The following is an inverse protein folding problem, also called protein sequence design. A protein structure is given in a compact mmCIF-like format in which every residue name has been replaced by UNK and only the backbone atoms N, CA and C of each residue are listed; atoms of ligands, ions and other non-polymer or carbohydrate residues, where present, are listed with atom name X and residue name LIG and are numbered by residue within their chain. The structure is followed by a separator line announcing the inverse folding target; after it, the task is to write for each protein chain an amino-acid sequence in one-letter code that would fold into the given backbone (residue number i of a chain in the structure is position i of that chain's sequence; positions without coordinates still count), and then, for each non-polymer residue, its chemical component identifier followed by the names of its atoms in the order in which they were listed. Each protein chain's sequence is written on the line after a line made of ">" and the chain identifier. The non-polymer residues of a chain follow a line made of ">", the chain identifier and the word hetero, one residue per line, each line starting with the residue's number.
data_IF_314180912732
#
_entry.id   IF_314180912732
#
_cell.length_a   1.000
_cell.length_b   1.000
_cell.length_c   1.000
_cell.angle_alpha   90.00
_cell.angle_beta   90.00
_cell.angle_gamma   90.00
#
_symmetry.space_group_name_H-M   'P 1'
#
loop_
_entity.id
_entity.type
_entity.pdbx_description
1 polymer ?
2 polymer ?
3 polymer ?
4 non-polymer ?
5 water ?
#
loop_
_entity_poly.entity_id
_entity_poly.type
_entity_poly.pdbx_seq_one_letter_code
_entity_poly.pdbx_strand_id
1 'polydeoxyribonucleotide' '(DG)(DC)(DA)(DA)(DA)(DA)(DC)(DG)(DA)(DC)(DG)(DT)(DG)(DA)(DG)(DT)(DC)(DA)(DG)(DT)(DT)(DT)(DC)(DG)' ?
2 'polydeoxyribonucleotide' '(DC)(DG)(DA)(DA)(DA)(DC)(DT)(DG)(DA)(DC)(DT)(DC)(DA)(DC)(DG)(DT)(DC)(DG)(DT)(DT)(DT)(DT)(DG)(DC)' ?
#
# COMPACT_ATOMS: atom_id res chain seq x y z
N UNK C 2 23.26 -2.82 14.09
CA UNK C 2 21.90 -2.39 14.50
C UNK C 2 21.63 -0.94 14.12
N UNK C 3 21.12 -0.74 12.92
CA UNK C 3 20.81 0.61 12.44
C UNK C 3 19.57 1.18 13.13
N UNK C 4 19.67 2.45 13.50
CA UNK C 4 18.57 3.15 14.14
C UNK C 4 17.81 3.85 13.00
N UNK C 5 16.50 3.62 12.89
CA UNK C 5 15.74 4.26 11.82
C UNK C 5 14.92 5.45 12.29
N UNK C 6 14.80 6.42 11.39
CA UNK C 6 14.05 7.64 11.61
C UNK C 6 12.54 7.36 11.66
N UNK C 7 11.87 7.87 12.70
CA UNK C 7 10.44 7.66 12.87
C UNK C 7 9.59 8.08 11.67
N UNK C 8 9.96 9.17 11.02
CA UNK C 8 9.22 9.64 9.86
C UNK C 8 9.30 8.59 8.73
N UNK C 9 10.49 8.05 8.53
CA UNK C 9 10.71 7.03 7.51
C UNK C 9 9.91 5.78 7.90
N UNK C 10 9.87 5.48 9.19
CA UNK C 10 9.15 4.29 9.66
C UNK C 10 7.63 4.45 9.61
N UNK C 11 7.16 5.66 9.81
CA UNK C 11 5.71 5.93 9.78
C UNK C 11 5.21 5.73 8.37
N UNK C 12 5.93 6.31 7.41
CA UNK C 12 5.57 6.17 6.00
C UNK C 12 5.69 4.72 5.57
N UNK C 13 6.83 4.12 5.87
CA UNK C 13 7.09 2.72 5.50
C UNK C 13 6.06 1.78 6.11
N UNK C 14 5.63 2.04 7.34
CA UNK C 14 4.62 1.18 7.95
C UNK C 14 3.33 1.23 7.11
N UNK C 15 3.02 2.40 6.57
CA UNK C 15 1.82 2.54 5.77
C UNK C 15 1.97 1.85 4.43
N UNK C 16 3.13 2.02 3.81
CA UNK C 16 3.38 1.40 2.53
C UNK C 16 3.38 -0.12 2.69
N UNK C 17 3.94 -0.60 3.80
CA UNK C 17 3.99 -2.02 4.10
C UNK C 17 2.58 -2.57 4.30
N UNK C 18 1.77 -1.86 5.08
CA UNK C 18 0.40 -2.29 5.30
C UNK C 18 -0.36 -2.36 3.96
N UNK C 19 0.08 -1.57 2.98
CA UNK C 19 -0.56 -1.56 1.69
C UNK C 19 -0.09 -2.67 0.76
N UNK C 20 1.16 -2.52 0.30
CA UNK C 20 1.77 -3.46 -0.64
C UNK C 20 2.82 -4.41 -0.07
N UNK C 21 3.05 -4.34 1.24
CA UNK C 21 4.06 -5.20 1.85
C UNK C 21 3.60 -6.56 2.31
N UNK C 22 4.55 -7.38 2.77
CA UNK C 22 4.23 -8.71 3.23
C UNK C 22 5.18 -9.27 4.27
N UNK C 23 4.59 -9.76 5.37
CA UNK C 23 5.33 -10.34 6.47
C UNK C 23 4.94 -11.81 6.44
N UNK C 24 5.86 -12.61 5.93
CA UNK C 24 5.67 -14.04 5.69
C UNK C 24 6.49 -15.02 6.53
N UNK C 25 5.82 -16.03 7.06
CA UNK C 25 6.48 -17.09 7.82
C UNK C 25 6.16 -18.40 7.10
N UNK C 26 7.18 -19.18 6.77
CA UNK C 26 6.98 -20.45 6.07
C UNK C 26 7.69 -21.61 6.74
N UNK C 27 7.13 -22.81 6.55
CA UNK C 27 7.68 -24.05 7.06
C UNK C 27 8.01 -24.82 5.80
N UNK C 28 9.29 -24.81 5.40
CA UNK C 28 9.70 -25.48 4.18
C UNK C 28 10.33 -26.87 4.34
N UNK C 29 9.66 -27.91 3.82
CA UNK C 29 10.23 -29.26 3.96
C UNK C 29 11.60 -29.28 3.31
N UNK C 30 12.62 -29.63 4.10
CA UNK C 30 14.00 -29.69 3.64
C UNK C 30 14.73 -30.77 4.44
N UNK C 31 15.02 -31.89 3.78
CA UNK C 31 15.69 -33.03 4.40
C UNK C 31 17.08 -32.79 5.00
N UNK C 32 17.65 -31.61 4.79
CA UNK C 32 18.97 -31.35 5.35
C UNK C 32 18.89 -30.71 6.74
N UNK C 33 17.68 -30.51 7.24
CA UNK C 33 17.51 -29.92 8.57
C UNK C 33 17.13 -30.99 9.60
N UNK C 34 17.55 -30.79 10.83
CA UNK C 34 17.29 -31.73 11.91
C UNK C 34 15.86 -32.26 11.89
N UNK C 35 14.88 -31.36 11.97
CA UNK C 35 13.49 -31.77 11.97
C UNK C 35 12.85 -31.81 10.58
N UNK C 36 13.69 -31.88 9.56
CA UNK C 36 13.23 -31.97 8.16
C UNK C 36 12.42 -30.80 7.62
N UNK C 37 12.58 -29.63 8.22
CA UNK C 37 11.85 -28.45 7.78
C UNK C 37 12.61 -27.21 8.19
N UNK C 38 12.67 -26.23 7.30
CA UNK C 38 13.35 -24.98 7.60
C UNK C 38 12.30 -23.95 7.98
N UNK C 39 12.58 -23.18 9.02
CA UNK C 39 11.66 -22.13 9.42
C UNK C 39 12.16 -20.88 8.71
N UNK C 40 11.40 -20.44 7.72
CA UNK C 40 11.76 -19.26 6.93
C UNK C 40 10.87 -18.07 7.26
N UNK C 41 11.51 -16.91 7.45
CA UNK C 41 10.81 -15.66 7.74
C UNK C 41 11.18 -14.68 6.64
N UNK C 42 10.20 -13.91 6.16
CA UNK C 42 10.52 -12.97 5.10
C UNK C 42 9.73 -11.68 5.15
N UNK C 43 10.43 -10.56 4.99
CA UNK C 43 9.79 -9.25 4.93
C UNK C 43 9.84 -8.86 3.45
N UNK C 44 8.67 -8.64 2.84
CA UNK C 44 8.62 -8.31 1.42
C UNK C 44 7.80 -7.07 1.09
N UNK C 45 8.23 -6.38 0.04
CA UNK C 45 7.54 -5.20 -0.49
C UNK C 45 7.54 -5.41 -2.00
N UNK C 46 6.35 -5.54 -2.56
CA UNK C 46 6.20 -5.78 -3.98
C UNK C 46 5.79 -4.52 -4.74
N UNK C 47 6.27 -4.39 -5.98
CA UNK C 47 5.93 -3.21 -6.81
C UNK C 47 6.20 -3.47 -8.29
N UNK C 48 5.42 -2.82 -9.15
CA UNK C 48 5.60 -2.95 -10.59
C UNK C 48 7.08 -2.66 -10.84
N UNK C 49 7.70 -3.37 -11.78
CA UNK C 49 9.12 -3.15 -12.01
C UNK C 49 9.49 -1.76 -12.52
N UNK C 50 8.56 -1.11 -13.22
CA UNK C 50 8.87 0.23 -13.71
C UNK C 50 9.06 1.17 -12.51
N UNK C 51 8.73 0.68 -11.32
CA UNK C 51 8.86 1.48 -10.11
C UNK C 51 9.88 0.89 -9.16
N UNK C 52 10.73 0.01 -9.67
CA UNK C 52 11.73 -0.62 -8.81
C UNK C 52 12.63 0.37 -8.10
N UNK C 53 12.73 1.59 -8.61
CA UNK C 53 13.59 2.56 -7.97
C UNK C 53 13.17 2.69 -6.51
N UNK C 54 11.86 2.64 -6.27
CA UNK C 54 11.34 2.73 -4.91
C UNK C 54 11.90 1.58 -4.07
N UNK C 55 11.87 0.36 -4.61
CA UNK C 55 12.39 -0.80 -3.90
C UNK C 55 13.91 -0.68 -3.76
N UNK C 56 14.57 -0.19 -4.80
CA UNK C 56 16.02 -0.02 -4.75
C UNK C 56 16.33 1.01 -3.66
N UNK C 57 15.42 1.97 -3.53
CA UNK C 57 15.54 3.02 -2.54
C UNK C 57 15.50 2.38 -1.14
N UNK C 58 14.56 1.46 -0.90
CA UNK C 58 14.46 0.79 0.40
C UNK C 58 15.73 0.04 0.78
N UNK C 59 16.39 -0.58 -0.19
CA UNK C 59 17.63 -1.29 0.10
C UNK C 59 18.59 -0.32 0.80
N UNK C 60 18.75 0.85 0.20
CA UNK C 60 19.63 1.90 0.69
C UNK C 60 19.25 2.42 2.08
N UNK C 61 17.97 2.69 2.26
CA UNK C 61 17.46 3.21 3.54
C UNK C 61 17.37 2.17 4.65
N UNK C 62 17.03 0.92 4.32
CA UNK C 62 16.97 -0.10 5.35
C UNK C 62 18.43 -0.50 5.61
N UNK C 63 19.26 -0.35 4.58
CA UNK C 63 20.67 -0.69 4.71
C UNK C 63 21.00 -2.17 4.58
N UNK C 64 19.98 -2.98 4.30
CA UNK C 64 20.16 -4.41 4.15
C UNK C 64 19.04 -4.95 3.25
N UNK C 65 19.22 -6.17 2.73
CA UNK C 65 18.22 -6.76 1.85
C UNK C 65 18.60 -6.59 0.39
N UNK C 66 17.68 -6.93 -0.51
CA UNK C 66 17.94 -6.81 -1.94
C UNK C 66 16.65 -6.88 -2.75
N UNK C 67 16.75 -6.54 -4.02
CA UNK C 67 15.62 -6.54 -4.93
C UNK C 67 15.75 -7.59 -6.01
N UNK C 68 14.69 -8.36 -6.24
CA UNK C 68 14.73 -9.35 -7.29
C UNK C 68 13.64 -8.98 -8.28
N UNK C 69 13.93 -9.16 -9.55
CA UNK C 69 12.98 -8.86 -10.61
C UNK C 69 12.35 -10.17 -11.04
N UNK C 70 11.02 -10.23 -11.02
CA UNK C 70 10.37 -11.45 -11.47
C UNK C 70 9.60 -11.18 -12.74
N UNK C 71 9.97 -10.12 -13.44
CA UNK C 71 9.31 -9.78 -14.69
C UNK C 71 8.61 -8.43 -14.70
N UNK C 72 7.28 -8.47 -14.69
CA UNK C 72 6.49 -7.24 -14.69
C UNK C 72 6.48 -6.64 -13.30
N UNK C 73 6.84 -7.45 -12.31
CA UNK C 73 6.85 -7.03 -10.93
C UNK C 73 8.18 -7.33 -10.26
N UNK C 74 8.53 -6.51 -9.27
CA UNK C 74 9.77 -6.70 -8.52
C UNK C 74 9.51 -6.77 -7.01
N UNK C 75 10.46 -7.28 -6.25
CA UNK C 75 10.29 -7.41 -4.82
C UNK C 75 11.49 -6.99 -3.99
N UNK C 76 11.25 -6.24 -2.92
CA UNK C 76 12.34 -5.90 -2.02
C UNK C 76 12.29 -7.07 -1.02
N UNK C 77 13.42 -7.72 -0.78
CA UNK C 77 13.45 -8.84 0.15
C UNK C 77 14.48 -8.69 1.25
N UNK C 78 14.06 -9.00 2.48
CA UNK C 78 14.94 -8.98 3.64
C UNK C 78 14.70 -10.29 4.39
N UNK C 79 15.72 -11.14 4.46
CA UNK C 79 15.57 -12.43 5.13
C UNK C 79 16.43 -12.57 6.39
N UNK C 80 17.65 -12.07 6.31
CA UNK C 80 18.59 -12.14 7.43
C UNK C 80 17.92 -11.90 8.76
N UNK C 81 17.94 -12.94 9.58
CA UNK C 81 17.31 -12.94 10.89
C UNK C 81 17.62 -11.74 11.78
N UNK C 82 18.90 -11.48 12.02
CA UNK C 82 19.28 -10.36 12.88
C UNK C 82 18.76 -9.01 12.39
N UNK C 83 19.10 -8.63 11.14
CA UNK C 83 18.62 -7.35 10.61
C UNK C 83 17.09 -7.28 10.54
N UNK C 84 16.44 -8.44 10.40
CA UNK C 84 14.99 -8.49 10.32
C UNK C 84 14.37 -8.20 11.67
N UNK C 85 15.00 -8.70 12.71
CA UNK C 85 14.52 -8.48 14.05
C UNK C 85 14.67 -7.00 14.41
N UNK C 86 15.84 -6.42 14.12
CA UNK C 86 16.08 -5.01 14.43
C UNK C 86 15.14 -4.09 13.66
N UNK C 87 14.86 -4.46 12.41
CA UNK C 87 13.98 -3.67 11.57
C UNK C 87 12.52 -3.75 12.02
N UNK C 88 12.02 -4.97 12.16
CA UNK C 88 10.64 -5.17 12.58
C UNK C 88 10.34 -4.64 13.98
N UNK C 89 11.35 -4.62 14.86
CA UNK C 89 11.11 -4.10 16.20
C UNK C 89 10.76 -2.61 16.10
N UNK C 90 11.49 -1.89 15.26
CA UNK C 90 11.26 -0.46 15.07
C UNK C 90 10.01 -0.11 14.23
N UNK C 91 9.70 -0.94 13.24
CA UNK C 91 8.55 -0.70 12.37
C UNK C 91 7.21 -1.04 13.03
N UNK C 92 7.20 -2.17 13.72
CA UNK C 92 6.03 -2.73 14.41
C UNK C 92 5.02 -1.77 15.07
N UNK C 93 5.47 -0.89 15.97
CA UNK C 93 4.52 0.02 16.62
C UNK C 93 3.75 0.96 15.71
N UNK C 94 4.12 1.02 14.44
CA UNK C 94 3.43 1.90 13.51
C UNK C 94 2.55 1.17 12.51
N UNK C 95 2.60 -0.17 12.53
CA UNK C 95 1.79 -0.98 11.63
C UNK C 95 0.36 -1.04 12.18
N UNK C 96 -0.62 -1.13 11.29
CA UNK C 96 -2.01 -1.18 11.73
C UNK C 96 -2.70 -2.45 11.25
N UNK C 97 -2.27 -2.97 10.10
CA UNK C 97 -2.87 -4.17 9.54
C UNK C 97 -2.03 -5.43 9.72
N UNK C 98 -0.72 -5.26 9.83
CA UNK C 98 0.18 -6.41 9.96
C UNK C 98 1.07 -6.32 11.20
N UNK C 99 0.60 -5.61 12.22
CA UNK C 99 1.39 -5.49 13.44
C UNK C 99 1.47 -6.86 14.13
N UNK C 100 0.35 -7.58 14.16
CA UNK C 100 0.32 -8.89 14.79
C UNK C 100 1.32 -9.86 14.16
N UNK C 101 1.27 -10.02 12.83
CA UNK C 101 2.22 -10.93 12.21
C UNK C 101 3.65 -10.47 12.45
N UNK C 102 3.85 -9.15 12.50
CA UNK C 102 5.16 -8.60 12.75
C UNK C 102 5.67 -9.06 14.12
N UNK C 103 4.79 -8.98 15.13
CA UNK C 103 5.15 -9.40 16.47
C UNK C 103 5.30 -10.91 16.56
N UNK C 104 4.58 -11.63 15.71
CA UNK C 104 4.68 -13.08 15.73
C UNK C 104 6.05 -13.46 15.16
N UNK C 105 6.48 -12.76 14.12
CA UNK C 105 7.77 -13.03 13.51
C UNK C 105 8.86 -12.75 14.54
N UNK C 106 8.78 -11.58 15.17
CA UNK C 106 9.75 -11.19 16.17
C UNK C 106 9.87 -12.26 17.26
N UNK C 107 8.72 -12.81 17.67
CA UNK C 107 8.71 -13.84 18.70
C UNK C 107 9.42 -15.10 18.21
N UNK C 108 9.17 -15.46 16.96
CA UNK C 108 9.80 -16.63 16.38
C UNK C 108 11.32 -16.50 16.36
N UNK C 109 11.83 -15.40 15.82
CA UNK C 109 13.28 -15.21 15.76
C UNK C 109 13.86 -15.40 17.16
N UNK C 110 13.10 -14.99 18.16
CA UNK C 110 13.53 -15.08 19.55
C UNK C 110 13.47 -16.50 20.12
N UNK C 111 12.71 -17.39 19.48
CA UNK C 111 12.59 -18.76 19.95
C UNK C 111 13.29 -19.74 19.02
N UNK C 112 14.01 -19.22 18.03
CA UNK C 112 14.71 -20.07 17.08
C UNK C 112 15.70 -21.05 17.73
N UNK C 113 16.62 -20.54 18.57
CA UNK C 113 17.58 -21.43 19.22
C UNK C 113 16.91 -22.49 20.08
N UNK C 114 15.78 -22.11 20.67
CA UNK C 114 15.03 -23.03 21.51
C UNK C 114 14.34 -24.08 20.65
N UNK C 115 13.82 -23.64 19.51
CA UNK C 115 13.12 -24.52 18.58
C UNK C 115 14.06 -25.61 18.05
N UNK C 116 15.32 -25.25 17.85
CA UNK C 116 16.32 -26.18 17.34
C UNK C 116 16.67 -27.25 18.39
N UNK C 117 16.41 -26.95 19.66
CA UNK C 117 16.73 -27.90 20.73
C UNK C 117 15.67 -28.96 21.03
N UNK C 118 14.41 -28.66 20.73
CA UNK C 118 13.34 -29.61 21.03
C UNK C 118 12.26 -29.75 19.97
N UNK C 119 11.81 -30.99 19.73
CA UNK C 119 10.76 -31.24 18.74
C UNK C 119 9.45 -30.54 19.10
N UNK C 120 9.16 -30.46 20.40
CA UNK C 120 7.94 -29.82 20.86
C UNK C 120 8.01 -28.30 20.83
N UNK C 121 9.23 -27.78 20.88
CA UNK C 121 9.41 -26.33 20.82
C UNK C 121 9.30 -25.93 19.36
N UNK C 122 9.94 -26.73 18.50
CA UNK C 122 9.90 -26.49 17.07
C UNK C 122 8.44 -26.57 16.61
N UNK C 123 7.74 -27.57 17.13
CA UNK C 123 6.34 -27.77 16.80
C UNK C 123 5.55 -26.54 17.27
N UNK C 124 5.84 -26.08 18.48
CA UNK C 124 5.18 -24.92 19.03
C UNK C 124 5.40 -23.69 18.14
N UNK C 125 6.64 -23.50 17.73
CA UNK C 125 6.98 -22.36 16.89
C UNK C 125 6.25 -22.46 15.55
N UNK C 126 6.16 -23.67 15.00
CA UNK C 126 5.45 -23.87 13.76
C UNK C 126 4.02 -23.36 13.93
N UNK C 127 3.54 -23.44 15.17
CA UNK C 127 2.20 -22.97 15.52
C UNK C 127 2.13 -21.45 15.39
N UNK C 128 3.26 -20.78 15.64
CA UNK C 128 3.32 -19.32 15.52
C UNK C 128 3.12 -19.00 14.02
N UNK C 129 3.71 -19.84 13.18
CA UNK C 129 3.63 -19.70 11.74
C UNK C 129 2.20 -19.79 11.21
N UNK C 130 1.44 -20.76 11.71
CA UNK C 130 0.05 -20.94 11.27
C UNK C 130 -0.74 -19.66 11.49
N UNK C 131 -0.57 -19.07 12.67
CA UNK C 131 -1.26 -17.85 13.05
C UNK C 131 -0.94 -16.68 12.13
N UNK C 132 0.31 -16.59 11.69
CA UNK C 132 0.70 -15.50 10.81
C UNK C 132 0.00 -15.68 9.48
N UNK C 133 0.01 -16.91 8.97
CA UNK C 133 -0.62 -17.23 7.70
C UNK C 133 -2.09 -16.89 7.78
N UNK C 134 -2.74 -17.31 8.87
CA UNK C 134 -4.16 -17.04 9.08
C UNK C 134 -4.42 -15.53 9.08
N UNK C 135 -3.50 -14.76 9.65
CA UNK C 135 -3.66 -13.31 9.67
C UNK C 135 -3.56 -12.76 8.25
N UNK C 136 -2.73 -13.38 7.42
CA UNK C 136 -2.58 -12.92 6.04
C UNK C 136 -3.76 -13.42 5.21
N UNK C 137 -3.74 -13.02 3.94
CA UNK C 137 -4.74 -13.44 2.98
C UNK C 137 -4.11 -14.68 2.32
N UNK C 138 -3.80 -15.67 3.15
CA UNK C 138 -3.18 -16.90 2.67
C UNK C 138 -4.08 -17.69 1.71
N UNK C 139 -3.56 -18.00 0.52
CA UNK C 139 -4.33 -18.72 -0.48
C UNK C 139 -3.72 -20.00 -1.08
N UNK C 140 -2.42 -20.23 -0.91
CA UNK C 140 -1.80 -21.44 -1.45
C UNK C 140 -0.85 -22.14 -0.48
N UNK C 141 -1.17 -22.08 0.82
CA UNK C 141 -0.34 -22.70 1.83
C UNK C 141 -0.50 -24.22 1.86
N UNK C 142 0.62 -24.92 1.93
CA UNK C 142 0.63 -26.38 1.98
C UNK C 142 1.18 -26.95 3.30
N UNK C 143 2.41 -26.58 3.65
CA UNK C 143 3.01 -27.09 4.88
C UNK C 143 2.62 -26.28 6.13
N UNK C 144 1.88 -26.94 7.00
CA UNK C 144 1.43 -26.35 8.26
C UNK C 144 2.13 -27.08 9.41
N UNK C 145 1.81 -26.70 10.64
CA UNK C 145 2.41 -27.35 11.79
C UNK C 145 1.89 -28.78 11.90
N UNK C 146 0.69 -29.00 11.36
CA UNK C 146 0.05 -30.31 11.36
C UNK C 146 0.80 -31.23 10.42
N UNK C 147 1.45 -30.62 9.43
CA UNK C 147 2.23 -31.38 8.47
C UNK C 147 3.53 -31.80 9.17
N UNK C 148 4.07 -30.87 9.96
CA UNK C 148 5.31 -31.09 10.70
C UNK C 148 5.14 -32.11 11.82
N UNK C 149 3.97 -32.15 12.45
CA UNK C 149 3.73 -33.10 13.53
C UNK C 149 3.77 -34.53 13.03
N UNK C 150 3.05 -34.80 11.94
CA UNK C 150 2.99 -36.13 11.35
C UNK C 150 4.38 -36.69 11.11
N UNK C 151 5.37 -35.80 11.03
CA UNK C 151 6.75 -36.20 10.81
C UNK C 151 7.29 -37.01 11.99
N UNK C 152 6.52 -37.09 13.07
CA UNK C 152 6.96 -37.82 14.26
C UNK C 152 7.00 -39.34 14.12
N UNK C 153 7.95 -39.94 14.83
CA UNK C 153 8.19 -41.38 14.86
C UNK C 153 9.55 -41.68 15.49
N UNK D 2 -12.38 22.72 7.02
CA UNK D 2 -10.92 22.99 6.83
C UNK D 2 -10.12 22.47 8.03
N UNK D 3 -10.22 21.18 8.27
CA UNK D 3 -9.53 20.54 9.39
C UNK D 3 -8.03 20.34 9.16
N UNK D 4 -7.26 20.51 10.23
CA UNK D 4 -5.81 20.34 10.18
C UNK D 4 -5.51 18.94 10.67
N UNK D 5 -4.81 18.14 9.86
CA UNK D 5 -4.50 16.77 10.24
C UNK D 5 -3.18 16.60 10.99
N UNK D 6 -3.16 15.58 11.84
CA UNK D 6 -2.00 15.23 12.64
C UNK D 6 -0.87 14.70 11.76
N UNK D 7 0.31 15.29 11.90
CA UNK D 7 1.51 14.94 11.12
C UNK D 7 1.75 13.43 10.92
N UNK D 8 1.85 12.71 12.02
CA UNK D 8 2.11 11.28 11.98
C UNK D 8 0.97 10.51 11.30
N UNK D 9 -0.26 10.99 11.48
CA UNK D 9 -1.39 10.33 10.81
C UNK D 9 -1.17 10.48 9.31
N UNK D 10 -0.68 11.65 8.90
CA UNK D 10 -0.43 11.94 7.49
C UNK D 10 0.75 11.15 6.91
N UNK D 11 1.79 10.93 7.71
CA UNK D 11 2.95 10.18 7.25
C UNK D 11 2.56 8.76 6.89
N UNK D 12 1.86 8.11 7.82
CA UNK D 12 1.39 6.74 7.65
C UNK D 12 0.43 6.67 6.47
N UNK D 13 -0.61 7.48 6.48
CA UNK D 13 -1.60 7.49 5.43
C UNK D 13 -0.98 7.68 4.05
N UNK D 14 0.04 8.52 3.96
CA UNK D 14 0.71 8.74 2.69
C UNK D 14 1.33 7.43 2.19
N UNK D 15 1.91 6.68 3.11
CA UNK D 15 2.54 5.43 2.75
C UNK D 15 1.47 4.47 2.29
N UNK D 16 0.38 4.40 3.05
CA UNK D 16 -0.71 3.51 2.73
C UNK D 16 -1.30 3.91 1.38
N UNK D 17 -1.36 5.23 1.14
CA UNK D 17 -1.91 5.74 -0.09
C UNK D 17 -1.00 5.37 -1.26
N UNK D 18 0.30 5.55 -1.10
CA UNK D 18 1.21 5.18 -2.19
C UNK D 18 1.07 3.67 -2.42
N UNK D 19 0.66 2.96 -1.37
CA UNK D 19 0.48 1.53 -1.47
C UNK D 19 -0.82 1.08 -2.12
N UNK D 20 -1.95 1.29 -1.43
CA UNK D 20 -3.25 0.87 -1.94
C UNK D 20 -4.18 1.98 -2.43
N UNK D 21 -3.70 3.21 -2.42
CA UNK D 21 -4.55 4.33 -2.84
C UNK D 21 -4.53 4.68 -4.31
N UNK D 22 -5.33 5.67 -4.67
CA UNK D 22 -5.42 6.10 -6.04
C UNK D 22 -5.92 7.54 -6.18
N UNK D 23 -5.18 8.34 -6.93
CA UNK D 23 -5.57 9.73 -7.17
C UNK D 23 -6.07 9.74 -8.59
N UNK D 24 -7.39 9.82 -8.75
CA UNK D 24 -8.03 9.77 -10.06
C UNK D 24 -8.55 11.10 -10.60
N UNK D 25 -8.30 11.31 -11.88
CA UNK D 25 -8.76 12.50 -12.59
C UNK D 25 -9.51 11.95 -13.79
N UNK D 26 -10.73 12.43 -14.01
CA UNK D 26 -11.50 11.91 -15.13
C UNK D 26 -12.30 12.97 -15.88
N UNK D 27 -12.46 12.74 -17.17
CA UNK D 27 -13.25 13.62 -18.02
C UNK D 27 -14.40 12.69 -18.37
N UNK D 28 -15.57 12.95 -17.79
CA UNK D 28 -16.72 12.09 -18.04
C UNK D 28 -17.74 12.76 -18.95
N UNK D 29 -18.03 12.13 -20.09
CA UNK D 29 -19.01 12.70 -21.02
C UNK D 29 -20.39 12.77 -20.36
N UNK D 30 -21.01 13.95 -20.44
CA UNK D 30 -22.32 14.19 -19.86
C UNK D 30 -22.92 15.41 -20.57
N UNK D 31 -24.06 15.19 -21.22
CA UNK D 31 -24.74 16.23 -21.98
C UNK D 31 -25.26 17.43 -21.20
N UNK D 32 -25.52 17.26 -19.92
CA UNK D 32 -26.04 18.36 -19.10
C UNK D 32 -25.00 19.44 -18.80
N UNK D 33 -23.76 19.23 -19.21
CA UNK D 33 -22.70 20.20 -18.95
C UNK D 33 -22.45 21.10 -20.14
N UNK D 34 -22.19 22.38 -19.87
CA UNK D 34 -21.92 23.35 -20.93
C UNK D 34 -20.94 22.81 -21.98
N UNK D 35 -19.85 22.21 -21.52
CA UNK D 35 -18.86 21.66 -22.43
C UNK D 35 -18.99 20.15 -22.61
N UNK D 36 -20.18 19.63 -22.32
CA UNK D 36 -20.48 18.22 -22.49
C UNK D 36 -19.61 17.21 -21.74
N UNK D 37 -18.82 17.68 -20.78
CA UNK D 37 -18.00 16.77 -19.98
C UNK D 37 -17.79 17.35 -18.59
N UNK D 38 -17.89 16.49 -17.57
CA UNK D 38 -17.68 16.89 -16.18
C UNK D 38 -16.22 16.59 -15.82
N UNK D 39 -15.59 17.47 -15.05
CA UNK D 39 -14.22 17.24 -14.60
C UNK D 39 -14.40 16.55 -13.25
N UNK D 40 -14.07 15.27 -13.20
CA UNK D 40 -14.23 14.49 -11.99
C UNK D 40 -12.92 14.17 -11.29
N UNK D 41 -12.85 14.46 -10.00
CA UNK D 41 -11.65 14.17 -9.24
C UNK D 41 -12.07 13.26 -8.09
N UNK D 42 -11.25 12.26 -7.79
CA UNK D 42 -11.56 11.34 -6.69
C UNK D 42 -10.34 10.78 -6.00
N UNK D 43 -10.38 10.77 -4.67
CA UNK D 43 -9.31 10.19 -3.87
C UNK D 43 -9.91 8.84 -3.44
N UNK D 44 -9.15 7.77 -3.61
CA UNK D 44 -9.67 6.46 -3.26
C UNK D 44 -8.67 5.55 -2.56
N UNK D 45 -9.18 4.75 -1.62
CA UNK D 45 -8.37 3.78 -0.89
C UNK D 45 -9.16 2.48 -0.99
N UNK D 46 -8.58 1.50 -1.67
CA UNK D 46 -9.24 0.22 -1.87
C UNK D 46 -8.75 -0.84 -0.90
N UNK D 47 -9.66 -1.67 -0.43
CA UNK D 47 -9.30 -2.72 0.49
C UNK D 47 -10.32 -3.86 0.55
N UNK D 48 -9.82 -5.08 0.78
CA UNK D 48 -10.69 -6.26 0.90
C UNK D 48 -11.80 -5.88 1.85
N UNK D 49 -13.02 -6.32 1.56
CA UNK D 49 -14.16 -5.99 2.41
C UNK D 49 -14.01 -6.48 3.86
N UNK D 50 -13.26 -7.54 4.11
CA UNK D 50 -13.11 -8.03 5.47
C UNK D 50 -12.30 -7.05 6.32
N UNK D 51 -11.57 -6.16 5.64
CA UNK D 51 -10.78 -5.16 6.31
C UNK D 51 -11.43 -3.78 6.15
N UNK D 52 -12.73 -3.78 5.90
CA UNK D 52 -13.48 -2.55 5.74
C UNK D 52 -13.31 -1.61 6.93
N UNK D 53 -13.18 -2.17 8.13
CA UNK D 53 -13.03 -1.38 9.34
C UNK D 53 -11.96 -0.30 9.18
N UNK D 54 -10.88 -0.64 8.51
CA UNK D 54 -9.80 0.30 8.28
C UNK D 54 -10.32 1.50 7.46
N UNK D 55 -11.12 1.21 6.44
CA UNK D 55 -11.70 2.24 5.58
C UNK D 55 -12.72 3.09 6.35
N UNK D 56 -13.49 2.47 7.23
CA UNK D 56 -14.49 3.19 8.02
C UNK D 56 -13.78 4.15 8.98
N UNK D 57 -12.67 3.69 9.55
CA UNK D 57 -11.87 4.51 10.46
C UNK D 57 -11.38 5.75 9.70
N UNK D 58 -11.05 5.59 8.42
CA UNK D 58 -10.58 6.72 7.63
C UNK D 58 -11.63 7.80 7.55
N UNK D 59 -12.87 7.40 7.32
CA UNK D 59 -13.97 8.33 7.24
C UNK D 59 -13.99 9.23 8.48
N UNK D 60 -13.76 8.64 9.64
CA UNK D 60 -13.78 9.38 10.90
C UNK D 60 -12.53 10.26 11.04
N UNK D 61 -11.37 9.72 10.72
CA UNK D 61 -10.13 10.46 10.84
C UNK D 61 -9.97 11.58 9.80
N UNK D 62 -10.47 11.37 8.60
CA UNK D 62 -10.38 12.41 7.58
C UNK D 62 -11.59 13.33 7.81
N UNK D 63 -12.63 12.79 8.42
CA UNK D 63 -13.80 13.60 8.75
C UNK D 63 -14.74 13.96 7.60
N UNK D 64 -14.56 13.32 6.47
CA UNK D 64 -15.39 13.59 5.31
C UNK D 64 -15.21 12.37 4.40
N UNK D 65 -16.07 12.21 3.40
CA UNK D 65 -15.95 11.07 2.51
C UNK D 65 -16.81 9.91 2.94
N UNK D 66 -16.64 8.76 2.28
CA UNK D 66 -17.44 7.59 2.62
C UNK D 66 -16.85 6.30 2.05
N UNK D 67 -17.46 5.18 2.42
CA UNK D 67 -17.05 3.86 1.97
C UNK D 67 -18.15 3.20 1.14
N UNK D 68 -17.77 2.60 0.02
CA UNK D 68 -18.76 1.89 -0.80
C UNK D 68 -18.36 0.42 -0.92
N UNK D 69 -19.36 -0.44 -0.99
CA UNK D 69 -19.12 -1.86 -1.09
C UNK D 69 -19.21 -2.31 -2.54
N UNK D 70 -18.31 -3.20 -2.94
CA UNK D 70 -18.35 -3.71 -4.31
C UNK D 70 -18.14 -5.22 -4.33
N UNK D 71 -18.52 -5.88 -3.25
CA UNK D 71 -18.37 -7.33 -3.18
C UNK D 71 -17.25 -7.84 -2.30
N UNK D 72 -16.17 -8.31 -2.92
CA UNK D 72 -15.03 -8.82 -2.17
C UNK D 72 -14.18 -7.64 -1.70
N UNK D 73 -14.31 -6.53 -2.40
CA UNK D 73 -13.55 -5.34 -2.09
C UNK D 73 -14.45 -4.13 -1.79
N UNK D 74 -13.90 -3.17 -1.05
CA UNK D 74 -14.62 -1.95 -0.70
C UNK D 74 -13.70 -0.75 -0.93
N UNK D 75 -14.28 0.43 -1.01
CA UNK D 75 -13.47 1.63 -1.23
C UNK D 75 -13.82 2.81 -0.35
N UNK D 76 -12.79 3.51 0.11
CA UNK D 76 -13.03 4.74 0.84
C UNK D 76 -12.97 5.75 -0.32
N UNK D 77 -13.95 6.64 -0.40
CA UNK D 77 -13.98 7.62 -1.48
C UNK D 77 -14.21 9.05 -1.01
N UNK D 78 -13.41 9.97 -1.55
CA UNK D 78 -13.54 11.39 -1.24
C UNK D 78 -13.61 12.15 -2.55
N UNK D 79 -14.75 12.77 -2.81
CA UNK D 79 -14.96 13.52 -4.04
C UNK D 79 -15.17 15.01 -3.79
N UNK D 80 -15.60 15.36 -2.59
CA UNK D 80 -15.86 16.76 -2.27
C UNK D 80 -14.63 17.64 -2.52
N UNK D 81 -14.75 18.43 -3.58
CA UNK D 81 -13.72 19.34 -4.07
C UNK D 81 -12.89 20.11 -3.05
N UNK D 82 -13.56 20.85 -2.16
CA UNK D 82 -12.80 21.62 -1.21
C UNK D 82 -12.19 20.80 -0.09
N UNK D 83 -12.92 19.81 0.43
CA UNK D 83 -12.29 19.03 1.51
C UNK D 83 -11.14 18.23 0.91
N UNK D 84 -11.30 17.86 -0.36
CA UNK D 84 -10.29 17.10 -1.06
C UNK D 84 -9.04 17.96 -1.22
N UNK D 85 -9.24 19.23 -1.54
CA UNK D 85 -8.15 20.15 -1.71
C UNK D 85 -7.45 20.30 -0.36
N UNK D 86 -8.21 20.55 0.68
CA UNK D 86 -7.63 20.71 2.01
C UNK D 86 -6.83 19.45 2.38
N UNK D 87 -7.42 18.29 2.15
CA UNK D 87 -6.77 17.01 2.46
C UNK D 87 -5.50 16.79 1.67
N UNK D 88 -5.61 16.81 0.34
CA UNK D 88 -4.46 16.59 -0.51
C UNK D 88 -3.34 17.60 -0.23
N UNK D 89 -3.69 18.85 0.00
CA UNK D 89 -2.68 19.87 0.28
C UNK D 89 -1.77 19.39 1.42
N UNK D 90 -2.36 18.86 2.48
CA UNK D 90 -1.59 18.40 3.63
C UNK D 90 -0.94 17.04 3.47
N UNK D 91 -1.47 16.20 2.59
CA UNK D 91 -0.92 14.86 2.38
C UNK D 91 0.24 14.90 1.41
N UNK D 92 0.06 15.70 0.35
CA UNK D 92 1.02 15.88 -0.74
C UNK D 92 2.48 15.87 -0.36
N UNK D 93 2.90 16.70 0.60
CA UNK D 93 4.31 16.73 0.99
C UNK D 93 4.95 15.41 1.43
N UNK D 94 4.12 14.43 1.81
CA UNK D 94 4.64 13.13 2.25
C UNK D 94 4.52 11.98 1.26
N UNK D 95 3.87 12.21 0.12
CA UNK D 95 3.74 11.16 -0.88
C UNK D 95 5.05 11.00 -1.64
N UNK D 96 5.32 9.79 -2.11
CA UNK D 96 6.54 9.53 -2.85
C UNK D 96 6.28 8.92 -4.22
N UNK D 97 5.09 8.34 -4.42
CA UNK D 97 4.77 7.75 -5.72
C UNK D 97 3.63 8.47 -6.43
N UNK D 98 2.77 9.12 -5.67
CA UNK D 98 1.65 9.82 -6.27
C UNK D 98 1.62 11.28 -5.88
N UNK D 99 2.77 11.83 -5.52
CA UNK D 99 2.85 13.23 -5.14
C UNK D 99 2.58 14.10 -6.36
N UNK D 100 2.99 13.64 -7.54
CA UNK D 100 2.76 14.43 -8.74
C UNK D 100 1.28 14.51 -9.07
N UNK D 101 0.59 13.38 -9.12
CA UNK D 101 -0.82 13.42 -9.42
C UNK D 101 -1.59 14.22 -8.36
N UNK D 102 -1.13 14.17 -7.12
CA UNK D 102 -1.79 14.93 -6.06
C UNK D 102 -1.68 16.43 -6.36
N UNK D 103 -0.52 16.88 -6.80
CA UNK D 103 -0.35 18.31 -7.10
C UNK D 103 -1.16 18.71 -8.32
N UNK D 104 -1.22 17.83 -9.30
CA UNK D 104 -1.99 18.11 -10.50
C UNK D 104 -3.46 18.32 -10.11
N UNK D 105 -3.98 17.43 -9.26
CA UNK D 105 -5.36 17.54 -8.81
C UNK D 105 -5.61 18.88 -8.11
N UNK D 106 -4.70 19.29 -7.24
CA UNK D 106 -4.83 20.57 -6.54
C UNK D 106 -4.89 21.70 -7.57
N UNK D 107 -3.95 21.67 -8.51
CA UNK D 107 -3.85 22.66 -9.57
C UNK D 107 -5.13 22.64 -10.39
N UNK D 108 -5.69 21.46 -10.63
CA UNK D 108 -6.93 21.33 -11.38
C UNK D 108 -8.08 21.98 -10.59
N UNK D 109 -8.10 21.73 -9.28
CA UNK D 109 -9.15 22.30 -8.44
C UNK D 109 -9.07 23.83 -8.43
N UNK D 110 -7.88 24.36 -8.14
CA UNK D 110 -7.69 25.79 -8.10
C UNK D 110 -8.12 26.46 -9.40
N UNK D 111 -8.03 25.72 -10.50
CA UNK D 111 -8.38 26.23 -11.81
C UNK D 111 -9.78 25.94 -12.34
N UNK D 112 -10.55 25.12 -11.62
CA UNK D 112 -11.89 24.78 -12.10
C UNK D 112 -12.76 25.98 -12.48
N UNK D 113 -12.89 26.98 -11.59
CA UNK D 113 -13.72 28.16 -11.87
C UNK D 113 -13.46 28.90 -13.19
N UNK D 114 -12.24 28.82 -13.72
CA UNK D 114 -11.94 29.49 -14.98
C UNK D 114 -12.04 28.58 -16.20
N UNK D 115 -11.98 27.27 -15.98
CA UNK D 115 -12.08 26.34 -17.10
C UNK D 115 -13.51 26.28 -17.59
N UNK D 116 -14.47 26.57 -16.71
CA UNK D 116 -15.86 26.56 -17.09
C UNK D 116 -16.16 27.84 -17.87
N UNK D 117 -15.30 28.84 -17.67
CA UNK D 117 -15.47 30.13 -18.31
C UNK D 117 -14.97 30.15 -19.75
N UNK D 118 -13.76 29.65 -19.97
CA UNK D 118 -13.17 29.62 -21.30
C UNK D 118 -12.99 28.21 -21.85
N UNK D 119 -13.48 27.96 -23.08
CA UNK D 119 -13.39 26.66 -23.74
C UNK D 119 -11.93 26.19 -23.89
N UNK D 120 -11.02 27.14 -24.10
CA UNK D 120 -9.62 26.81 -24.24
C UNK D 120 -9.02 26.48 -22.88
N UNK D 121 -9.49 27.17 -21.85
CA UNK D 121 -8.99 26.90 -20.52
C UNK D 121 -9.43 25.46 -20.17
N UNK D 122 -10.68 25.14 -20.49
CA UNK D 122 -11.22 23.82 -20.23
C UNK D 122 -10.32 22.75 -20.85
N UNK D 123 -9.92 22.97 -22.11
CA UNK D 123 -9.06 22.02 -22.80
C UNK D 123 -7.67 21.89 -22.14
N UNK D 124 -7.08 23.02 -21.75
CA UNK D 124 -5.76 22.98 -21.12
C UNK D 124 -5.86 22.17 -19.82
N UNK D 125 -6.90 22.41 -19.03
CA UNK D 125 -7.08 21.68 -17.79
C UNK D 125 -7.27 20.19 -18.09
N UNK D 126 -7.92 19.87 -19.19
CA UNK D 126 -8.09 18.46 -19.54
C UNK D 126 -6.72 17.84 -19.76
N UNK D 127 -5.76 18.67 -20.18
CA UNK D 127 -4.39 18.23 -20.40
C UNK D 127 -3.84 17.75 -19.06
N UNK D 128 -4.26 18.41 -17.98
CA UNK D 128 -3.82 18.06 -16.65
C UNK D 128 -4.28 16.65 -16.28
N UNK D 129 -5.48 16.28 -16.70
CA UNK D 129 -5.99 14.95 -16.38
C UNK D 129 -5.29 13.88 -17.21
N UNK D 130 -4.88 14.22 -18.44
CA UNK D 130 -4.15 13.25 -19.28
C UNK D 130 -2.86 12.96 -18.49
N UNK D 131 -2.22 14.02 -18.02
CA UNK D 131 -0.98 13.89 -17.26
C UNK D 131 -1.15 12.98 -16.04
N UNK D 132 -2.23 13.17 -15.29
CA UNK D 132 -2.48 12.37 -14.11
C UNK D 132 -2.66 10.91 -14.50
N UNK D 133 -3.41 10.68 -15.57
CA UNK D 133 -3.62 9.32 -16.03
C UNK D 133 -2.27 8.74 -16.44
N UNK D 134 -1.43 9.58 -17.05
CA UNK D 134 -0.11 9.17 -17.49
C UNK D 134 0.72 8.69 -16.29
N UNK D 135 0.61 9.40 -15.18
CA UNK D 135 1.35 9.04 -13.98
C UNK D 135 0.84 7.77 -13.28
N UNK D 136 -0.45 7.46 -13.41
CA UNK D 136 -1.01 6.25 -12.79
C UNK D 136 -0.76 5.09 -13.72
N UNK D 137 -1.23 3.91 -13.32
CA UNK D 137 -1.09 2.74 -14.18
C UNK D 137 -2.39 2.65 -14.95
N UNK D 138 -2.61 3.65 -15.80
CA UNK D 138 -3.82 3.71 -16.61
C UNK D 138 -3.88 2.52 -17.57
N UNK D 139 -5.05 1.92 -17.67
CA UNK D 139 -5.21 0.78 -18.56
C UNK D 139 -6.53 0.73 -19.34
N UNK D 140 -7.60 1.26 -18.74
CA UNK D 140 -8.91 1.25 -19.40
C UNK D 140 -9.50 2.64 -19.68
N UNK D 141 -8.65 3.62 -19.93
CA UNK D 141 -9.11 4.98 -20.20
C UNK D 141 -9.71 5.14 -21.59
N UNK D 142 -10.80 5.92 -21.69
CA UNK D 142 -11.48 6.16 -22.96
C UNK D 142 -11.59 7.65 -23.29
N UNK D 143 -11.94 8.47 -22.30
CA UNK D 143 -12.10 9.90 -22.52
C UNK D 143 -10.88 10.74 -22.14
N UNK D 144 -10.31 11.41 -23.13
CA UNK D 144 -9.12 12.23 -22.94
C UNK D 144 -9.36 13.64 -23.45
N UNK D 145 -8.40 14.54 -23.22
CA UNK D 145 -8.52 15.90 -23.68
C UNK D 145 -8.68 15.86 -25.20
N UNK D 146 -8.28 14.72 -25.77
CA UNK D 146 -8.37 14.53 -27.21
C UNK D 146 -9.83 14.52 -27.63
N UNK D 147 -10.61 13.62 -27.02
CA UNK D 147 -12.02 13.51 -27.34
C UNK D 147 -12.75 14.83 -27.07
N UNK D 148 -12.30 15.56 -26.06
CA UNK D 148 -12.93 16.83 -25.72
C UNK D 148 -12.88 17.81 -26.89
N UNK D 149 -12.13 17.48 -27.93
CA UNK D 149 -12.08 18.37 -29.09
C UNK D 149 -13.39 18.27 -29.85
N UNK D 150 -14.44 17.91 -29.12
CA UNK D 150 -15.80 17.83 -29.65
C UNK D 150 -16.25 19.27 -29.47
N UNK D 151 -15.37 20.06 -28.87
CA UNK D 151 -15.58 21.48 -28.64
C UNK D 151 -15.58 22.12 -30.02
N UNK D 152 -14.64 21.69 -30.85
CA UNK D 152 -14.56 22.20 -32.20
C UNK D 152 -15.89 21.88 -32.85
N UNK D 153 -16.73 22.91 -32.94
CA UNK D 153 -18.07 22.81 -33.51
C UNK D 153 -18.61 24.20 -33.84
#
# INVERSE_FOLDING_TARGET
>C
MNTKYNKEFLLYLAGFVDGDGSIIAQIAPNQSYKFKHQLSLTFVVTQKTQRRWFLDKLVDEIGVGYVRDRGSVSDYILSEIKPLHNFLTQLQPFLKLKQKQANLVLKIIEQLPSAKESPDKFLEVCTWVDQIAALNDSKTRKTTSETVRAVLD
>D
MNTKYNKEFLLYLAGFVDGDGSIIAQIAPNQSYKFKHQLSLTFVVTQKTQRRWFLDKLVDEIGVGYVRDRGSVSDYILSEIKPLHNFLTQLQPFLKLKQKQANLVLKIIEQLPSAKESPDKFLEVCTWVDQIAALNDSKTRKTTSETVRAVLD
#
